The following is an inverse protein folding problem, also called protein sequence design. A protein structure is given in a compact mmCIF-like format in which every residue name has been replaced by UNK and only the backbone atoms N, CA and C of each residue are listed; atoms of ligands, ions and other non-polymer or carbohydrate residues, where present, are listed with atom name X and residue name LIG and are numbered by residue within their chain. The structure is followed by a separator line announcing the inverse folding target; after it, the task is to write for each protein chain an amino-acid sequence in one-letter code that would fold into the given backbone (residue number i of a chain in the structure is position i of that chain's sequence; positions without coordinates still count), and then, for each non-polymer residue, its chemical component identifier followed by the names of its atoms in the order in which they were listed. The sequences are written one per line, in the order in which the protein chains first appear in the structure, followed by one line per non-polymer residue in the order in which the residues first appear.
data_IF_882919241808
#
_entry.id   IF_882919241808
#
_cell.length_a   1.000
_cell.length_b   1.000
_cell.length_c   1.000
_cell.angle_alpha   90.00
_cell.angle_beta   90.00
_cell.angle_gamma   90.00
#
_symmetry.space_group_name_H-M   'P 1'
#
loop_
_entity.id
_entity.type
_entity.pdbx_description
1 polymer ?
#
# COMPACT_ATOMS: atom_id res chain seq x y z
N UNK A 1 -0.07 34.51 12.63
CA UNK A 1 -0.41 33.13 11.69
C UNK A 1 -1.61 33.19 11.59
N UNK A 2 -1.63 32.20 9.96
CA UNK A 2 -3.14 31.97 9.93
C UNK A 2 -3.93 30.56 10.00
N UNK A 3 -4.68 30.79 10.97
CA UNK A 3 -5.29 29.82 11.43
C UNK A 3 -6.42 28.75 10.85
N UNK A 4 -5.72 27.40 10.32
CA UNK A 4 -6.17 27.09 9.41
C UNK A 4 -7.85 26.13 9.96
N UNK A 5 -8.59 27.15 8.99
CA UNK A 5 -10.28 27.06 9.03
C UNK A 5 -10.55 25.73 8.42
N UNK A 6 -9.83 24.50 8.46
CA UNK A 6 -10.09 23.41 7.43
C UNK A 6 -10.48 22.31 9.17
N UNK A 7 -11.48 21.68 8.35
CA UNK A 7 -12.23 20.88 9.24
C UNK A 7 -11.59 19.66 9.61
N UNK A 8 -11.02 19.29 11.03
CA UNK A 8 -10.30 18.21 11.29
C UNK A 8 -10.52 16.48 10.19
N UNK A 9 -9.62 16.30 9.89
CA UNK A 9 -9.44 14.84 8.77
C UNK A 9 -10.37 13.78 9.51
N UNK A 10 -11.79 13.51 9.04
CA UNK A 10 -12.15 12.25 9.52
C UNK A 10 -11.34 11.42 10.07
N UNK A 11 -11.98 10.73 11.38
CA UNK A 11 -10.36 9.61 12.08
C UNK A 11 -10.79 8.39 11.15
N UNK A 12 -11.91 7.90 10.31
CA UNK A 12 -12.18 7.07 9.61
C UNK A 12 -11.94 7.09 8.29
N UNK A 13 -11.34 8.12 7.85
CA UNK A 13 -10.70 8.12 6.65
C UNK A 13 -9.00 8.56 6.64
N UNK A 14 -8.57 8.93 8.07
CA UNK A 14 -7.54 8.55 8.16
C UNK A 14 -7.19 7.21 8.52
N UNK A 15 -7.83 6.41 9.23
CA UNK A 15 -7.17 5.28 8.91
C UNK A 15 -7.38 4.38 7.47
N UNK A 16 -8.05 4.92 6.87
CA UNK A 16 -8.24 4.31 5.48
C UNK A 16 -7.16 4.77 4.43
N UNK A 17 -7.09 5.51 4.86
CA UNK A 17 -5.27 6.75 4.20
C UNK A 17 -4.41 5.85 4.67
N UNK A 18 -4.11 5.15 5.59
CA UNK A 18 -3.30 4.81 6.29
C UNK A 18 -3.45 3.31 5.72
N UNK A 19 -4.20 2.64 5.88
CA UNK A 19 -4.46 1.32 4.86
C UNK A 19 -3.88 1.16 3.78
N UNK A 20 -4.74 2.64 2.71
CA UNK A 20 -3.95 2.29 1.32
C UNK A 20 -2.48 2.67 1.20
N UNK A 21 -2.41 3.35 1.94
CA UNK A 21 -0.24 3.92 2.42
C UNK A 21 0.21 2.18 2.25
N UNK A 22 -0.30 1.56 3.16
CA UNK A 22 0.73 0.09 3.31
C UNK A 22 0.50 -0.17 2.55
N UNK A 23 -0.99 -0.57 1.72
CA UNK A 23 -1.19 -2.09 0.55
C UNK A 23 -0.44 -1.08 -0.72
N UNK A 24 -0.64 0.32 -0.93
CA UNK A 24 0.74 0.81 -1.83
C UNK A 24 1.99 0.64 -1.70
N UNK A 25 3.11 0.30 -0.44
CA UNK A 25 4.11 0.29 -0.13
C UNK A 25 4.38 -1.25 -0.41
N UNK A 26 3.60 -2.15 -0.28
CA UNK A 26 4.12 -3.77 -0.23
C UNK A 26 3.20 -3.77 -1.74
N UNK A 27 2.43 -3.38 -2.36
CA UNK A 27 2.23 -4.17 -3.77
C UNK A 27 3.11 -3.50 -4.58
N UNK A 28 3.79 -2.15 -4.73
CA UNK A 28 5.55 -1.44 -5.38
C UNK A 28 6.24 -2.49 -4.97
N UNK A 29 6.18 -2.74 -3.27
CA UNK A 29 7.53 -4.00 -3.28
C UNK A 29 7.66 -5.03 -3.76
N UNK A 30 6.34 -5.41 -3.71
CA UNK A 30 6.04 -6.76 -4.38
C UNK A 30 6.35 -7.25 -5.91
N UNK A 31 5.69 -6.22 -6.79
CA UNK A 31 6.01 -5.85 -7.74
C UNK A 31 7.90 -5.62 -8.19
N UNK A 32 8.21 -4.02 -7.95
CA UNK A 32 9.84 -3.70 -8.40
C UNK A 32 10.50 -4.87 -7.17
N UNK A 33 10.40 -5.15 -6.21
CA UNK A 33 11.54 -5.64 -5.50
C UNK A 33 11.13 -7.20 -4.86
N UNK A 34 10.34 -7.87 -5.49
CA UNK A 34 9.75 -9.01 -5.00
C UNK A 34 11.32 -10.01 -3.88
N UNK A 35 11.86 -9.72 -4.27
CA UNK A 35 13.19 -10.75 -3.20
C UNK A 35 13.25 -10.32 -2.28
N UNK A 36 12.92 -9.20 -1.80
CA UNK A 36 12.73 -8.37 -0.45
C UNK A 36 11.43 -8.54 0.07
N UNK A 37 10.33 -8.11 -0.62
CA UNK A 37 9.21 -8.16 0.04
C UNK A 37 8.17 -9.74 0.37
N UNK A 38 8.60 -10.68 -0.73
CA UNK A 38 8.09 -11.72 -0.58
C UNK A 38 8.15 -12.61 0.49
N UNK A 39 9.24 -12.72 1.19
CA UNK A 39 10.37 -13.61 2.13
C UNK A 39 9.49 -12.71 3.54
N UNK A 40 8.89 -11.78 3.38
CA UNK A 40 7.85 -11.17 4.60
C UNK A 40 6.35 -11.64 4.37
N UNK A 41 6.21 -12.07 3.53
CA UNK A 41 4.58 -12.11 2.73
C UNK A 41 3.71 -13.24 3.77
N UNK A 42 3.13 -13.49 4.38
CA UNK A 42 2.42 -14.41 5.23
C UNK A 42 1.95 -15.87 4.58
N UNK A 43 2.20 -15.94 3.31
CA UNK A 43 2.37 -17.34 3.15
C UNK A 43 3.34 -17.40 1.91
N UNK A 44 3.67 -18.43 1.35
CA UNK A 44 4.23 -18.72 0.30
C UNK A 44 3.58 -18.39 -1.27
N UNK A 45 4.84 -17.71 -2.08
CA UNK A 45 3.91 -17.14 -3.34
C UNK A 45 4.90 -17.46 -4.67
N UNK A 46 4.65 -17.81 -5.67
CA UNK A 46 5.58 -17.80 -6.76
C UNK A 46 6.22 -16.75 -7.87
N UNK A 47 7.03 -16.41 -8.44
CA UNK A 47 7.71 -15.21 -8.16
C UNK A 47 6.19 -14.49 -9.19
N UNK A 48 5.36 -15.09 -10.37
CA UNK A 48 4.54 -14.76 -10.96
C UNK A 48 3.51 -14.38 -9.97
N UNK A 49 3.17 -14.80 -9.15
CA UNK A 49 1.76 -14.17 -8.59
C UNK A 49 2.62 -12.90 -7.09
N UNK A 50 3.64 -13.30 -7.04
CA UNK A 50 4.36 -12.13 -5.94
C UNK A 50 4.16 -10.43 -7.04
N UNK A 51 4.44 -10.43 -8.26
CA UNK A 51 4.46 -9.61 -8.76
C UNK A 51 2.54 -9.26 -9.40
N UNK A 52 2.52 -10.17 -10.01
CA UNK A 52 0.50 -10.07 -9.86
C UNK A 52 -0.07 -9.39 -8.86
N UNK A 53 -0.03 -9.86 -7.65
CA UNK A 53 -0.60 -9.38 -6.68
C UNK A 53 0.15 -7.13 -6.34
N UNK A 54 1.55 -7.34 -6.96
CA UNK A 54 2.20 -5.93 -6.08
C UNK A 54 1.52 -5.36 -7.74
N UNK A 55 1.02 -5.70 -8.88
CA UNK A 55 0.78 -5.00 -9.97
C UNK A 55 -0.97 -4.64 -9.35
N UNK A 56 -1.77 -5.54 -8.86
CA UNK A 56 -3.10 -5.29 -8.18
C UNK A 56 -3.21 -4.38 -7.28
N UNK A 57 -2.49 -4.42 -6.23
CA UNK A 57 -2.00 -3.16 -4.88
C UNK A 57 -1.86 -2.11 -5.78
N UNK A 58 -1.07 -1.62 -6.60
CA UNK A 58 -0.38 -0.56 -7.38
C UNK A 58 -1.30 -0.14 -8.07
N UNK A 59 -2.19 -0.66 -8.25
CA UNK A 59 -2.87 -0.11 -9.02
C UNK A 59 -4.66 1.02 -8.70
N UNK A 60 -4.37 0.63 -7.16
CA UNK A 60 -4.89 1.84 -6.25
C UNK A 60 -4.68 3.63 -6.75
N UNK A 61 -3.16 3.31 -7.43
CA UNK A 61 -3.31 4.62 -8.20
C UNK A 61 -4.03 5.47 -9.28
N UNK A 62 -5.01 4.46 -9.88
CA UNK A 62 -5.55 4.64 -11.27
C UNK A 62 -7.15 4.82 -10.61
#
# INVERSE_FOLDING_TARGET
MPTSNNPPFPAALRLFSVAVIIVLIVGAGLFFAPVLVKPRWPWAVTPFNARFLGGFYTAEMV
#
